data_IF_218261158527
#
_entry.id   IF_218261158527
#
_cell.length_a   1.000
_cell.length_b   1.000
_cell.length_c   1.000
_cell.angle_alpha   90.00
_cell.angle_beta   90.00
_cell.angle_gamma   90.00
#
_symmetry.space_group_name_H-M   'P 1'
#
loop_
_entity.id
_entity.type
_entity.pdbx_description
1 polymer ?
#
# COMPACT_ATOMS: atom_id res chain seq x y z
N UNK A 1 -17.11 34.47 -6.61
CA UNK A 1 -17.82 34.50 -4.98
C UNK A 1 -16.99 33.29 -4.71
N UNK A 2 -15.87 33.55 -3.52
CA UNK A 2 -15.32 32.04 -2.95
C UNK A 2 -16.20 31.91 -2.08
N UNK A 3 -16.31 30.33 -2.08
CA UNK A 3 -17.07 29.81 -0.66
C UNK A 3 -16.08 29.50 0.39
N UNK A 4 -16.31 29.97 1.59
CA UNK A 4 -15.52 29.48 2.76
C UNK A 4 -15.50 28.39 3.26
N UNK A 5 -14.95 27.46 3.59
CA UNK A 5 -15.19 26.31 3.99
C UNK A 5 -14.80 26.31 5.59
N UNK A 6 -15.50 26.94 6.22
CA UNK A 6 -15.23 26.70 7.76
C UNK A 6 -15.30 25.35 8.14
N UNK A 7 -13.93 24.94 8.97
CA UNK A 7 -13.72 23.76 9.79
C UNK A 7 -14.54 23.74 11.00
N UNK A 8 -15.33 22.79 10.73
CA UNK A 8 -16.16 22.08 11.95
C UNK A 8 -15.23 20.31 11.94
N UNK A 9 -14.84 20.27 12.86
CA UNK A 9 -14.42 19.01 13.40
C UNK A 9 -15.22 18.45 14.14
N UNK A 10 -15.67 17.39 13.96
CA UNK A 10 -16.71 16.26 15.01
C UNK A 10 -17.65 15.24 13.84
N UNK A 11 -17.60 14.47 13.71
CA UNK A 11 -18.22 13.26 13.48
C UNK A 11 -18.48 13.02 12.22
N UNK A 12 -17.21 12.05 11.50
CA UNK A 12 -17.48 11.27 10.27
C UNK A 12 -16.15 10.62 9.88
N UNK A 13 -15.97 9.51 10.83
CA UNK A 13 -15.26 8.15 10.83
C UNK A 13 -16.27 7.66 10.31
N UNK A 14 -17.77 8.26 10.09
CA UNK A 14 -19.42 7.18 9.87
C UNK A 14 -19.20 6.12 8.24
N UNK A 15 -17.70 6.23 7.43
CA UNK A 15 -17.84 5.36 6.02
C UNK A 15 -16.88 4.48 5.91
N UNK A 16 -15.58 4.42 6.65
CA UNK A 16 -14.48 4.52 6.56
C UNK A 16 -13.16 3.25 5.22
N UNK A 17 -14.14 2.10 5.64
CA UNK A 17 -13.85 0.89 4.60
C UNK A 17 -14.85 0.16 4.51
N UNK A 18 -16.19 0.40 4.99
CA UNK A 18 -17.33 -0.88 4.56
C UNK A 18 -17.08 -1.60 3.73
N UNK A 19 -17.26 -2.60 3.44
CA UNK A 19 -17.04 -4.06 2.57
C UNK A 19 -16.36 -3.37 0.66
N UNK A 20 -16.36 -2.28 0.38
CA UNK A 20 -16.28 -1.97 -1.22
C UNK A 20 -14.84 -2.04 -1.58
N UNK A 21 -13.75 -2.86 -0.59
CA UNK A 21 -12.61 -2.79 -1.07
C UNK A 21 -11.82 -4.21 -0.56
N UNK A 22 -12.47 -5.51 -0.21
CA UNK A 22 -12.30 -6.34 -0.60
C UNK A 22 -11.82 -7.05 -2.12
N UNK A 23 -10.76 -7.73 -2.31
CA UNK A 23 -10.00 -7.70 -3.59
C UNK A 23 -10.38 -9.51 -3.41
N UNK A 24 -10.43 -9.84 -4.36
CA UNK A 24 -10.57 -10.97 -4.64
C UNK A 24 -9.16 -11.74 -5.05
N UNK A 25 -8.30 -10.90 -5.91
CA UNK A 25 -6.71 -10.79 -6.21
C UNK A 25 -6.23 -9.69 -7.13
N UNK A 26 -4.92 -9.74 -7.30
CA UNK A 26 -5.02 -8.10 -7.37
C UNK A 26 -5.32 -7.64 -9.04
N UNK A 27 -5.54 -8.48 -9.92
CA UNK A 27 -6.20 -8.77 -11.09
C UNK A 27 -7.88 -7.54 -11.03
N UNK A 28 -8.60 -7.99 -9.92
CA UNK A 28 -9.88 -6.70 -9.29
C UNK A 28 -9.23 -5.80 -9.52
N UNK A 29 -7.97 -5.09 -9.06
CA UNK A 29 -7.66 -3.74 -9.00
C UNK A 29 -8.26 -2.61 -9.78
N UNK A 30 -8.02 -3.50 -11.61
CA UNK A 30 -8.70 -2.49 -12.62
C UNK A 30 -9.96 -2.38 -12.54
N UNK A 31 -10.58 -2.96 -11.90
CA UNK A 31 -12.18 -2.87 -11.80
C UNK A 31 -12.89 -1.97 -10.57
N UNK A 32 -12.11 -1.86 -9.73
CA UNK A 32 -12.80 -0.89 -8.66
C UNK A 32 -12.36 0.53 -9.34
N UNK A 33 -12.99 1.44 -8.69
CA UNK A 33 -12.82 3.20 -8.38
C UNK A 33 -12.48 3.00 -7.62
N UNK A 34 -10.92 3.61 -7.41
CA UNK A 34 -10.54 4.62 -6.20
C UNK A 34 -10.66 5.88 -6.49
N UNK A 35 -10.64 6.74 -5.41
CA UNK A 35 -10.40 8.26 -5.14
C UNK A 35 -9.25 8.53 -4.38
N UNK A 36 -8.87 9.85 -4.93
CA UNK A 36 -7.48 10.46 -4.25
C UNK A 36 -8.21 10.35 -2.51
N UNK A 37 -7.40 9.73 -1.56
CA UNK A 37 -7.67 9.82 -0.74
C UNK A 37 -6.80 11.33 0.71
N UNK A 38 -7.47 11.54 1.42
CA UNK A 38 -5.87 12.62 2.30
C UNK A 38 -5.53 12.18 3.39
N UNK A 39 -4.46 12.76 4.11
CA UNK A 39 -2.96 12.98 4.91
C UNK A 39 -3.64 11.54 5.66
N UNK A 40 -5.08 11.93 6.37
CA UNK A 40 -5.40 10.77 7.55
C UNK A 40 -5.56 9.58 7.05
N UNK A 41 -6.56 9.44 6.17
CA UNK A 41 -7.06 8.16 5.35
C UNK A 41 -6.01 7.36 5.40
N UNK A 42 -4.61 8.48 4.41
CA UNK A 42 -3.30 7.40 4.01
C UNK A 42 -2.47 7.00 5.33
N UNK A 43 -2.53 7.34 6.56
CA UNK A 43 -1.89 7.52 7.68
C UNK A 43 -2.55 5.95 8.33
N UNK A 44 -4.12 6.26 7.89
CA UNK A 44 -4.85 5.44 8.79
C UNK A 44 -4.60 3.79 7.82
N UNK A 45 -4.83 3.77 7.04
CA UNK A 45 -4.42 2.51 6.08
C UNK A 45 -2.75 2.39 5.96
N UNK A 46 -2.26 3.02 6.03
CA UNK A 46 -0.44 2.96 6.62
C UNK A 46 -0.25 1.82 7.92
N UNK A 47 -0.62 2.66 8.87
CA UNK A 47 -0.91 1.57 10.35
C UNK A 47 -1.74 0.56 10.06
N UNK A 48 -3.17 0.10 9.61
CA UNK A 48 -3.24 -1.02 9.43
C UNK A 48 -2.88 -2.38 8.84
N UNK A 49 -1.92 -1.63 7.55
CA UNK A 49 -0.94 -2.76 6.58
C UNK A 49 0.54 -2.71 7.66
N UNK A 50 0.49 -2.06 9.09
CA UNK A 50 2.10 -1.82 9.49
C UNK A 50 3.52 -1.56 8.45
N UNK A 51 3.00 -0.62 7.59
CA UNK A 51 3.86 0.70 6.71
C UNK A 51 4.41 1.72 7.41
N UNK A 52 3.99 2.60 8.32
CA UNK A 52 4.13 3.86 9.05
C UNK A 52 5.77 3.64 9.25
N UNK A 53 6.25 2.80 9.62
CA UNK A 53 7.92 2.78 10.24
C UNK A 53 8.70 3.19 8.72
N UNK A 54 8.49 2.91 7.58
CA UNK A 54 8.94 3.00 6.56
C UNK A 54 8.79 3.70 5.29
N UNK A 55 7.33 3.71 4.97
CA UNK A 55 6.93 4.49 4.03
C UNK A 55 6.55 6.59 4.48
N UNK A 56 6.78 7.12 3.59
CA UNK A 56 6.67 8.36 3.92
C UNK A 56 5.81 9.35 3.08
N UNK A 57 4.58 9.90 3.29
CA UNK A 57 3.73 11.01 2.78
C UNK A 57 4.52 11.73 2.32
N UNK A 58 4.82 12.48 0.92
CA UNK A 58 5.79 13.36 0.53
C UNK A 58 4.56 13.93 -0.31
N UNK A 59 4.13 15.28 -0.16
CA UNK A 59 3.13 15.94 -0.29
C UNK A 59 1.97 15.51 -1.24
N UNK A 60 2.46 14.34 -2.24
CA UNK A 60 0.95 13.84 -3.18
C UNK A 60 1.30 12.18 -3.66
N UNK A 61 2.60 11.59 -2.74
CA UNK A 61 2.96 10.53 -3.57
C UNK A 61 3.69 9.95 -1.81
N UNK A 62 3.47 8.37 -2.07
CA UNK A 62 4.53 7.38 -0.72
C UNK A 62 5.50 7.42 -1.69
N UNK A 63 7.01 7.23 -0.50
CA UNK A 63 8.10 7.45 -0.95
C UNK A 63 8.58 6.61 -0.26
N UNK A 64 9.66 5.17 -0.20
CA UNK A 64 10.38 4.30 0.20
C UNK A 64 11.89 4.04 -0.07
N UNK A 65 12.52 4.17 0.73
CA UNK A 65 14.04 3.27 -0.11
C UNK A 65 14.68 2.15 0.41
N UNK A 66 14.55 1.11 -0.50
CA UNK A 66 14.63 -0.25 -0.13
C UNK A 66 16.89 -0.26 -0.76
N UNK A 67 17.22 -1.17 0.76
CA UNK A 67 18.79 -0.88 0.54
C UNK A 67 19.01 -2.75 0.15
N UNK A 68 19.43 -3.50 -0.68
CA UNK A 68 19.77 -5.05 -0.93
C UNK A 68 21.29 -4.66 -0.93
N UNK A 69 21.46 -6.03 -1.19
CA UNK A 69 23.09 -6.52 -0.57
C UNK A 69 23.73 -6.35 -1.98
N UNK A 70 23.10 -6.91 -3.23
CA UNK A 70 23.77 -6.73 -4.55
C UNK A 70 23.03 -5.72 -5.43
N UNK A 71 23.12 -5.56 -6.68
CA UNK A 71 22.58 -4.80 -7.88
C UNK A 71 21.38 -5.92 -8.23
N UNK A 72 21.54 -7.30 -8.10
CA UNK A 72 21.14 -8.64 -8.55
C UNK A 72 19.62 -8.70 -8.08
N UNK A 73 19.99 -8.54 -6.54
CA UNK A 73 18.71 -8.64 -5.46
C UNK A 73 17.75 -7.59 -5.80
N UNK A 74 18.22 -5.96 -5.82
CA UNK A 74 17.44 -5.24 -6.04
C UNK A 74 16.83 -5.38 -7.24
N UNK A 75 17.08 -5.72 -8.46
CA UNK A 75 16.72 -6.42 -9.96
C UNK A 75 15.80 -7.45 -9.92
N UNK A 76 15.71 -8.61 -8.75
CA UNK A 76 15.12 -9.35 -8.69
C UNK A 76 13.64 -9.02 -7.74
N UNK A 77 14.06 -7.83 -7.05
CA UNK A 77 12.99 -7.21 -5.96
C UNK A 77 11.65 -6.54 -7.16
N UNK A 78 12.63 -5.73 -8.55
CA UNK A 78 12.05 -4.59 -9.61
C UNK A 78 10.75 -5.67 -10.23
N UNK A 79 11.86 -6.91 -10.78
CA UNK A 79 11.37 -7.90 -11.72
C UNK A 79 9.88 -8.71 -10.55
N UNK A 80 9.57 -8.80 -9.71
CA UNK A 80 8.51 -9.67 -8.78
C UNK A 80 7.66 -8.20 -8.63
N UNK A 81 7.93 -6.99 -8.03
CA UNK A 81 6.91 -6.18 -7.72
C UNK A 81 6.67 -5.89 -9.59
N UNK A 82 7.22 -5.92 -10.80
CA UNK A 82 6.61 -5.85 -12.10
C UNK A 82 5.75 -6.46 -12.37
N UNK A 83 5.03 -7.80 -11.79
CA UNK A 83 4.49 -8.52 -12.10
C UNK A 83 3.23 -8.21 -11.11
N UNK A 84 3.20 -7.60 -9.92
CA UNK A 84 2.40 -7.66 -9.21
C UNK A 84 1.48 -6.11 -10.01
N UNK A 85 2.28 -5.25 -10.26
CA UNK A 85 1.96 -3.45 -10.81
C UNK A 85 1.58 -3.97 -12.29
N UNK A 86 2.01 -4.94 -12.97
CA UNK A 86 1.07 -5.57 -14.09
C UNK A 86 -0.76 -6.26 -14.36
N UNK A 87 -0.28 -6.69 -12.94
CA UNK A 87 -1.77 -7.22 -12.79
C UNK A 87 -2.67 -5.96 -12.03
N UNK A 88 -1.74 -5.03 -11.27
CA UNK A 88 -3.01 -4.18 -10.82
C UNK A 88 -2.93 -2.92 -11.90
N UNK A 89 -2.41 -2.89 -12.99
CA UNK A 89 -2.37 -1.81 -14.31
C UNK A 89 -2.27 -1.18 -13.16
N UNK A 90 -0.70 -0.62 -12.21
CA UNK A 90 -0.56 0.51 -11.66
C UNK A 90 0.76 -0.03 -11.62
N UNK A 91 0.96 1.43 -12.14
CA UNK A 91 2.98 1.47 -12.05
C UNK A 91 3.50 1.93 -11.12
N UNK A 92 4.97 1.67 -10.50
CA UNK A 92 5.36 2.47 -9.59
C UNK A 92 6.35 3.63 -11.09
N UNK A 93 6.56 4.45 -10.28
CA UNK A 93 8.06 5.45 -10.55
C UNK A 93 9.24 5.02 -9.75
N UNK A 94 10.60 4.55 -10.05
CA UNK A 94 11.72 4.47 -9.36
C UNK A 94 12.94 4.65 -9.64
N UNK A 95 13.66 4.69 -9.06
CA UNK A 95 14.97 5.17 -9.48
C UNK A 95 16.25 3.65 -8.86
N UNK A 96 17.03 2.98 -9.44
CA UNK A 96 17.67 1.88 -9.30
C UNK A 96 18.82 2.33 -9.44
N UNK A 97 20.06 2.45 -8.31
CA UNK A 97 21.42 2.58 -8.28
C UNK A 97 22.18 1.60 -7.47
N UNK A 98 22.83 0.54 -7.86
CA UNK A 98 23.50 -0.63 -7.09
C UNK A 98 22.90 -1.77 -6.42
N UNK A 99 22.98 -1.89 -5.13
CA UNK A 99 21.81 -2.42 -4.91
C UNK A 99 20.55 -1.63 -4.09
N UNK A 100 20.52 -0.18 -4.14
CA UNK A 100 19.40 0.57 -3.72
C UNK A 100 18.41 0.96 -4.69
N UNK A 101 17.04 0.97 -4.03
CA UNK A 101 15.52 1.28 -5.28
C UNK A 101 14.71 2.11 -4.03
N UNK A 102 14.94 3.28 -4.85
CA UNK A 102 13.98 4.38 -4.10
C UNK A 102 12.93 4.07 -5.05
N UNK A 103 11.19 4.13 -4.73
CA UNK A 103 10.01 3.69 -4.84
C UNK A 103 9.01 5.20 -4.38
N UNK A 104 8.62 5.59 -5.46
CA UNK A 104 7.38 6.72 -5.44
C UNK A 104 6.10 6.55 -6.25
N UNK A 105 5.49 6.36 -5.54
CA UNK A 105 3.59 6.14 -5.59
C UNK A 105 2.89 6.71 -5.56
N UNK A 106 2.33 7.00 -7.00
CA UNK A 106 1.20 8.14 -6.92
C UNK A 106 0.12 7.39 -8.18
N UNK A 107 -1.07 7.95 -7.92
CA UNK A 107 -1.99 7.54 -9.03
C UNK A 107 -2.22 9.11 -9.83
N UNK A 108 -1.61 8.90 -11.08
CA UNK A 108 -1.74 9.86 -11.92
C UNK A 108 -2.81 10.67 -12.07
N UNK A 109 -3.72 10.15 -12.53
CA UNK A 109 -4.70 10.59 -13.16
C UNK A 109 -5.91 11.19 -11.91
N UNK A 110 -5.63 11.13 -10.64
CA UNK A 110 -6.46 12.30 -9.85
C UNK A 110 -4.85 13.19 -8.96
N UNK A 111 -4.05 12.80 -8.94
CA UNK A 111 -2.86 13.52 -9.21
C UNK A 111 -2.54 13.61 -7.19
N UNK A 112 -2.38 12.38 -6.28
CA UNK A 112 -2.48 11.95 -5.52
C UNK A 112 -2.24 10.08 -5.02
N UNK A 113 -2.09 9.92 -4.04
CA UNK A 113 -1.97 8.69 -3.33
C UNK A 113 -3.65 8.19 -3.31
N UNK A 114 -3.93 6.84 -3.83
CA UNK A 114 -5.25 5.86 -3.55
C UNK A 114 -4.71 4.50 -3.38
N UNK A 115 -5.84 3.72 -2.80
CA UNK A 115 -5.83 2.64 -2.23
C UNK A 115 -4.95 1.48 -3.08
N UNK A 116 -4.57 2.05 -4.62
CA UNK A 116 -3.60 1.50 -5.42
C UNK A 116 -2.18 1.86 -5.05
N UNK A 117 -1.99 2.90 -4.68
CA UNK A 117 -0.50 3.13 -3.96
C UNK A 117 -0.45 2.42 -2.99
N UNK A 118 -0.63 2.56 -2.00
CA UNK A 118 -0.85 1.81 -0.56
C UNK A 118 -0.57 0.49 -0.77
N UNK A 119 -1.81 -0.68 -1.34
CA UNK A 119 -1.61 -1.88 -1.85
C UNK A 119 -0.30 -2.06 -2.60
N UNK A 120 -0.05 -1.58 -3.35
CA UNK A 120 1.46 -1.75 -4.12
C UNK A 120 2.54 -1.60 -3.06
N UNK A 121 2.72 -0.46 -2.30
CA UNK A 121 3.80 -0.23 -1.07
C UNK A 121 3.76 -1.61 -0.62
N UNK A 122 2.18 -1.89 0.26
CA UNK A 122 2.44 -3.51 1.26
C UNK A 122 2.95 -4.40 0.33
N UNK A 123 2.32 -4.67 -1.02
CA UNK A 123 3.42 -5.93 -2.02
C UNK A 123 4.89 -5.55 -1.57
N UNK A 124 5.09 -4.75 -1.92
CA UNK A 124 6.40 -4.57 -2.58
C UNK A 124 7.38 -4.47 -0.89
N UNK A 125 6.61 -4.37 0.26
CA UNK A 125 7.52 -4.61 1.67
C UNK A 125 7.45 -5.99 1.51
N UNK A 126 6.25 -6.75 1.48
CA UNK A 126 6.62 -8.35 1.38
C UNK A 126 7.72 -8.92 0.61
N UNK A 127 7.90 -8.40 -0.66
CA UNK A 127 8.48 -9.10 -1.62
C UNK A 127 9.83 -8.43 -0.95
N UNK A 128 10.70 -7.31 -0.77
CA UNK A 128 11.52 -7.19 -0.25
C UNK A 128 12.22 -7.82 0.92
N UNK A 129 11.24 -8.04 2.09
CA UNK A 129 11.66 -8.85 2.98
C UNK A 129 12.33 -10.62 2.48
N UNK A 130 11.15 -10.79 1.48
CA UNK A 130 11.60 -12.29 1.17
C UNK A 130 12.79 -11.97 0.37
N UNK A 131 13.01 -11.21 -0.31
CA UNK A 131 14.45 -10.87 -1.52
C UNK A 131 15.68 -10.65 0.06
N UNK A 132 15.54 -10.16 1.28
CA UNK A 132 16.64 -10.11 2.24
C UNK A 132 16.58 -10.88 2.68
N UNK A 133 15.93 -11.80 2.63
CA UNK A 133 15.83 -12.84 3.53
C UNK A 133 17.21 -14.48 2.70
N UNK A 134 16.22 -14.33 0.99
CA UNK A 134 17.10 -15.21 0.13
C UNK A 134 18.21 -14.57 -0.76
N UNK A 135 19.00 -14.58 -0.10
CA UNK A 135 20.42 -13.57 -0.84
C UNK A 135 20.29 -14.41 -2.43
N UNK A 136 20.38 -14.22 -3.54
CA UNK A 136 20.37 -14.66 -4.32
C UNK A 136 22.03 -14.39 -5.25
N UNK A 137 22.46 -16.13 -5.86
CA UNK A 137 23.64 -15.54 -6.72
C UNK A 137 22.85 -15.41 -7.98
N UNK A 138 21.32 -15.37 -8.49
CA UNK A 138 20.81 -15.55 -9.85
C UNK A 138 19.89 -14.87 -9.57
N UNK A 139 19.45 -14.02 -10.62
CA UNK A 139 18.44 -13.18 -10.98
C UNK A 139 17.06 -14.46 -11.05
N UNK A 140 17.56 -15.64 -11.07
CA UNK A 140 16.35 -16.65 -11.12
C UNK A 140 16.14 -17.71 -10.12
N UNK A 141 16.77 -17.21 -9.06
CA UNK A 141 16.73 -17.75 -7.62
C UNK A 141 15.17 -17.18 -7.02
N UNK A 142 14.42 -16.01 -7.00
CA UNK A 142 13.74 -15.32 -6.52
C UNK A 142 12.62 -15.52 -8.03
N UNK A 143 12.42 -16.09 -8.89
CA UNK A 143 11.61 -15.89 -9.79
C UNK A 143 10.29 -16.44 -9.25
N UNK A 144 9.87 -17.46 -8.36
CA UNK A 144 9.08 -17.91 -7.54
C UNK A 144 8.74 -17.87 -6.37
N UNK A 145 8.45 -16.13 -6.33
CA UNK A 145 7.95 -15.49 -4.93
C UNK A 145 6.48 -16.01 -4.96
N UNK A 146 6.00 -16.79 -4.20
CA UNK A 146 4.55 -16.71 -3.72
C UNK A 146 3.93 -15.73 -2.48
N UNK A 147 3.06 -14.87 -3.86
CA UNK A 147 2.38 -13.55 -3.07
C UNK A 147 0.85 -13.66 -2.95
N UNK A 148 0.46 -15.26 -3.10
CA UNK A 148 -0.86 -15.23 -3.85
C UNK A 148 -1.69 -15.44 -2.55
N UNK A 149 -1.28 -15.15 -1.10
CA UNK A 149 -2.05 -14.70 0.11
C UNK A 149 -2.06 -13.40 0.42
N UNK A 150 -0.79 -12.59 -0.18
CA UNK A 150 -1.51 -11.31 0.53
C UNK A 150 -2.27 -10.90 0.46
N UNK A 151 -3.41 -10.65 -0.75
CA UNK A 151 -4.72 -10.33 -1.01
C UNK A 151 -5.21 -10.71 0.26
N UNK A 152 -5.15 -11.85 0.88
CA UNK A 152 -5.82 -12.48 2.11
C UNK A 152 -5.43 -11.47 3.16
N UNK A 153 -4.02 -11.48 3.71
CA UNK A 153 -3.62 -11.04 4.48
C UNK A 153 -3.96 -9.72 4.70
N UNK A 154 -3.89 -8.64 3.72
CA UNK A 154 -4.37 -7.53 3.36
C UNK A 154 -6.11 -7.36 3.55
N UNK A 155 -6.92 -8.39 3.17
CA UNK A 155 -8.14 -8.50 3.53
C UNK A 155 -8.62 -8.48 4.99
N UNK A 156 -7.97 -9.33 5.35
CA UNK A 156 -8.23 -9.89 7.30
C UNK A 156 -7.27 -8.77 8.04
N UNK A 157 -6.59 -7.86 7.66
CA UNK A 157 -6.16 -6.40 8.12
C UNK A 157 -6.86 -5.77 8.36
N UNK A 158 -8.00 -5.31 7.24
CA UNK A 158 -8.98 -4.69 6.88
C UNK A 158 -10.42 -4.99 8.54
N UNK A 159 -10.69 -6.31 7.71
CA UNK A 159 -11.54 -6.81 8.52
C UNK A 159 -11.38 -6.74 10.26
N UNK A 160 -10.04 -7.23 10.87
CA UNK A 160 -9.63 -6.99 11.95
C UNK A 160 -9.99 -5.74 13.02
N UNK A 161 -9.24 -4.39 11.51
CA UNK A 161 -9.68 -3.19 11.78
C UNK A 161 -10.97 -2.76 11.92
N UNK A 162 -11.46 -2.71 11.13
CA UNK A 162 -13.48 -2.53 11.26
C UNK A 162 -13.93 -3.37 12.98
N UNK A 163 -13.48 -4.76 13.30
CA UNK A 163 -14.35 -5.10 14.26
C UNK A 163 -13.29 -4.27 15.60
N UNK A 164 -12.52 -4.31 15.45
CA UNK A 164 -12.06 -3.30 17.07
C UNK A 164 -12.86 -2.05 16.89
N UNK A 165 -12.79 -1.29 15.69
CA UNK A 165 -13.24 0.12 15.99
C UNK A 165 -15.33 0.28 16.43
N UNK A 166 -15.80 -0.78 16.01
CA UNK A 166 -17.30 -1.46 16.35
C UNK A 166 -17.16 -1.58 17.67
N UNK A 167 -16.23 -2.39 18.08
CA UNK A 167 -16.02 -2.64 19.89
C UNK A 167 -15.56 -1.42 20.42
N UNK A 168 -14.72 -0.54 20.19
CA UNK A 168 -14.33 0.65 20.47
C UNK A 168 -15.63 1.69 20.70
N UNK A 169 -16.33 1.97 19.78
CA UNK A 169 -17.50 2.34 19.33
C UNK A 169 -19.06 2.23 20.17
N UNK A 170 -18.82 1.28 20.73
CA UNK A 170 -19.60 0.31 20.92
C UNK A 170 -19.28 0.49 22.99
N UNK A 171 -18.12 0.70 23.50
CA UNK A 171 -17.46 1.19 24.85
C UNK A 171 -17.69 2.37 24.98
N UNK A 172 -17.45 3.17 24.41
CA UNK A 172 -17.40 4.60 24.36
C UNK A 172 -18.64 5.43 24.51
N UNK A 173 -19.83 4.71 23.85
CA UNK A 173 -21.90 4.94 24.15
C UNK A 173 -21.90 4.68 25.68
N UNK A 174 -21.35 4.10 25.92
CA UNK A 174 -21.76 2.85 27.56
C UNK A 174 -20.79 3.94 28.50
N UNK A 175 -20.74 4.81 28.78
CA UNK A 175 -19.62 5.91 29.25
C UNK A 175 -20.89 7.24 29.41
#
# INVERSE_FOLDING_TARGET
MYRNFTSNNTRTTANLLGLKYLLKDFSDVPTKKFTKLNADEVNQILSIHELNSNWTLNVSSLVRKYQFQSFQDSFSFMAQVSQIAEQMKHYPKWFNKNGLVTIDLITNEVKGVTFKDVLLAYTSDHISQIIQQNHSNSIFDNCNIHVENLIQQWNHNYQKSQELNQVIDKSVNFL
#
